data_IF_289773050076
#
_entry.id   IF_289773050076
#
_cell.length_a   1.000
_cell.length_b   1.000
_cell.length_c   1.000
_cell.angle_alpha   90.00
_cell.angle_beta   90.00
_cell.angle_gamma   90.00
#
_symmetry.space_group_name_H-M   'P 1'
#
loop_
_entity.id
_entity.type
_entity.pdbx_description
1 polymer ?
#
# COMPACT_ATOMS: atom_id res chain seq x y z
N UNK A 1 -27.49 44.75 11.42
CA UNK A 1 -28.46 45.12 10.24
C UNK A 1 -28.03 43.76 9.29
N UNK A 2 -29.48 43.18 9.20
CA UNK A 2 -29.38 41.83 7.76
C UNK A 2 -28.51 41.99 6.59
N UNK A 3 -27.89 40.60 6.18
CA UNK A 3 -27.21 41.47 4.84
C UNK A 3 -28.23 40.71 3.73
N UNK A 4 -28.63 41.77 2.66
CA UNK A 4 -29.23 41.48 1.25
C UNK A 4 -29.06 39.81 1.04
N UNK A 5 -30.39 39.50 0.65
CA UNK A 5 -30.31 38.13 0.19
C UNK A 5 -29.35 38.44 -1.50
N UNK A 6 -29.06 37.29 -1.93
CA UNK A 6 -28.83 37.71 -3.99
C UNK A 6 -29.52 38.07 -4.48
N UNK A 7 -31.28 37.52 -4.40
CA UNK A 7 -31.88 37.88 -5.90
C UNK A 7 -32.32 39.31 -4.76
N UNK A 8 -32.67 39.72 -3.55
CA UNK A 8 -33.13 41.09 -3.23
C UNK A 8 -31.92 42.18 -3.87
N UNK A 9 -30.69 41.79 -4.01
CA UNK A 9 -29.39 42.31 -4.59
C UNK A 9 -29.85 42.39 -6.21
N UNK A 10 -30.00 41.14 -6.70
CA UNK A 10 -30.47 41.56 -8.76
C UNK A 10 -31.58 42.58 -7.98
N UNK A 11 -32.83 42.66 -7.37
CA UNK A 11 -34.10 43.33 -7.16
C UNK A 11 -33.82 44.84 -7.19
N UNK A 12 -32.70 45.16 -6.17
CA UNK A 12 -32.40 46.38 -6.17
C UNK A 12 -31.73 46.81 -7.21
N UNK A 13 -30.42 46.05 -7.91
CA UNK A 13 -30.20 46.93 -9.23
C UNK A 13 -30.40 47.22 -10.10
N UNK A 14 -31.58 45.99 -10.40
CA UNK A 14 -32.85 46.51 -11.52
C UNK A 14 -33.64 47.54 -11.33
N UNK A 15 -34.07 47.51 -9.48
CA UNK A 15 -34.80 49.16 -9.05
C UNK A 15 -33.91 50.53 -9.64
N UNK A 16 -32.64 50.19 -9.51
CA UNK A 16 -31.56 51.44 -9.86
C UNK A 16 -31.52 51.57 -11.25
N UNK A 17 -31.45 50.80 -12.25
CA UNK A 17 -31.30 50.96 -13.23
C UNK A 17 -33.09 51.39 -13.83
N UNK A 18 -33.96 51.19 -13.37
CA UNK A 18 -35.19 51.41 -13.93
C UNK A 18 -35.58 53.63 -13.47
N UNK A 19 -33.92 53.62 -12.40
CA UNK A 19 -34.16 55.50 -12.18
C UNK A 19 -34.76 55.49 -10.86
N UNK A 20 -35.18 54.55 -9.54
CA UNK A 20 -35.00 54.98 -8.46
C UNK A 20 -33.98 55.21 -7.90
N UNK A 21 -33.99 56.14 -6.85
CA UNK A 21 -33.06 56.40 -6.09
C UNK A 21 -32.79 55.31 -5.05
N UNK A 22 -31.03 55.59 -5.02
CA UNK A 22 -30.46 54.94 -3.86
C UNK A 22 -31.43 54.69 -2.64
N UNK A 23 -31.93 56.13 -1.97
CA UNK A 23 -32.80 56.03 -0.93
C UNK A 23 -34.06 55.35 -0.82
N UNK A 24 -34.93 55.48 -2.29
CA UNK A 24 -36.02 54.68 -1.96
C UNK A 24 -36.02 53.37 -2.45
N UNK A 25 -35.12 52.92 -3.00
CA UNK A 25 -34.40 51.25 -2.71
C UNK A 25 -34.02 50.90 -1.57
N UNK A 26 -32.91 51.57 -0.58
CA UNK A 26 -32.36 50.94 0.75
C UNK A 26 -34.02 51.20 1.63
N UNK A 27 -34.76 51.88 1.84
CA UNK A 27 -36.09 52.32 2.21
C UNK A 27 -37.14 50.65 1.94
N UNK A 28 -36.79 50.51 0.50
CA UNK A 28 -37.95 49.42 0.24
C UNK A 28 -36.98 47.94 0.49
N UNK A 29 -36.45 47.86 0.78
CA UNK A 29 -35.72 46.26 1.05
C UNK A 29 -35.05 46.10 2.62
N UNK A 30 -35.34 47.57 3.43
CA UNK A 30 -35.12 47.45 4.87
C UNK A 30 -33.45 47.77 5.35
N UNK A 31 -32.71 48.44 4.21
CA UNK A 31 -31.40 48.17 4.22
C UNK A 31 -30.73 49.58 4.45
N UNK A 32 -29.41 49.80 5.02
CA UNK A 32 -28.78 51.03 5.25
C UNK A 32 -28.21 51.69 3.74
N UNK A 33 -28.54 53.00 3.39
CA UNK A 33 -28.42 53.54 1.97
C UNK A 33 -27.03 53.15 1.73
N UNK A 34 -26.19 53.23 3.08
CA UNK A 34 -24.62 52.91 2.35
C UNK A 34 -24.42 51.27 1.89
N UNK A 35 -25.74 50.35 2.09
CA UNK A 35 -25.25 49.15 1.47
C UNK A 35 -25.57 49.13 0.14
N UNK A 36 -26.58 49.74 -0.43
CA UNK A 36 -27.26 50.16 -1.87
C UNK A 36 -26.32 50.92 -2.51
N UNK A 37 -25.70 51.83 -1.66
CA UNK A 37 -24.73 52.34 -2.38
C UNK A 37 -23.41 51.78 -2.95
N UNK A 38 -22.85 51.03 -1.91
CA UNK A 38 -21.99 50.23 -2.41
C UNK A 38 -22.14 49.28 -3.40
N UNK A 39 -23.52 48.34 -3.34
CA UNK A 39 -23.73 47.43 -3.92
C UNK A 39 -23.97 47.89 -5.68
N UNK A 40 -24.57 49.34 -5.88
CA UNK A 40 -24.30 49.99 -7.43
C UNK A 40 -22.83 50.07 -7.78
N UNK A 41 -22.00 51.09 -6.91
CA UNK A 41 -20.94 51.19 -7.20
C UNK A 41 -19.90 49.54 -7.70
N UNK A 42 -19.95 48.51 -6.53
CA UNK A 42 -19.24 47.21 -7.15
C UNK A 42 -20.11 46.98 -8.19
N UNK A 43 -21.37 46.72 -8.62
CA UNK A 43 -22.21 46.18 -9.74
C UNK A 43 -21.79 47.02 -10.76
N UNK A 44 -21.03 48.16 -10.95
CA UNK A 44 -20.45 49.37 -12.15
C UNK A 44 -19.75 48.86 -12.48
N UNK A 45 -18.77 48.16 -11.70
CA UNK A 45 -17.41 47.91 -12.21
C UNK A 45 -17.52 46.55 -12.45
N UNK A 46 -18.13 45.43 -11.65
CA UNK A 46 -17.83 43.73 -12.02
C UNK A 46 -18.71 43.83 -12.80
N UNK A 47 -20.45 44.46 -13.31
CA UNK A 47 -21.47 43.56 -13.59
C UNK A 47 -21.78 42.43 -13.02
N UNK A 48 -21.60 42.28 -11.84
CA UNK A 48 -21.86 41.22 -10.70
C UNK A 48 -22.62 41.48 -9.28
N UNK A 49 -23.81 41.19 -9.00
CA UNK A 49 -24.37 40.67 -7.76
C UNK A 49 -23.76 40.01 -6.64
N UNK A 50 -22.87 38.90 -7.15
CA UNK A 50 -22.37 37.68 -6.43
C UNK A 50 -21.38 38.07 -5.57
N UNK A 51 -21.21 37.66 -4.58
CA UNK A 51 -20.29 37.84 -3.48
C UNK A 51 -19.15 37.39 -4.27
N UNK A 52 -17.74 37.98 -4.00
CA UNK A 52 -16.43 37.52 -4.16
C UNK A 52 -15.84 36.64 -3.81
N UNK A 53 -15.22 35.21 -3.73
CA UNK A 53 -14.87 34.48 -2.97
C UNK A 53 -14.24 34.98 -1.99
N UNK A 54 -14.02 34.84 -0.80
CA UNK A 54 -13.09 35.25 0.30
C UNK A 54 -11.87 34.71 0.20
N UNK A 55 -10.67 35.57 0.88
CA UNK A 55 -9.12 35.17 0.71
C UNK A 55 -9.04 33.62 1.83
N UNK A 56 -9.73 33.53 2.60
CA UNK A 56 -9.84 32.59 3.75
C UNK A 56 -8.92 32.90 4.44
N UNK A 57 -8.43 31.71 5.41
CA UNK A 57 -7.44 31.86 6.32
C UNK A 57 -5.92 31.63 5.41
N UNK A 58 -5.19 32.15 6.03
CA UNK A 58 -3.89 31.95 5.46
C UNK A 58 -3.17 30.73 5.74
N UNK A 59 -2.70 29.92 4.92
CA UNK A 59 -2.14 28.77 4.65
C UNK A 59 -0.86 28.89 6.10
N UNK A 60 -1.02 27.74 6.30
CA UNK A 60 0.74 27.65 7.55
C UNK A 60 1.60 27.03 6.84
N UNK A 61 1.50 26.83 5.58
CA UNK A 61 2.85 26.23 5.08
C UNK A 61 3.20 27.26 3.49
N UNK A 62 3.86 27.16 2.67
CA UNK A 62 4.26 28.27 1.58
C UNK A 62 3.60 26.90 0.68
N UNK A 63 3.63 27.53 -0.82
CA UNK A 63 3.93 26.79 -1.93
C UNK A 63 4.87 25.95 -2.08
N UNK A 64 6.08 26.66 -1.51
CA UNK A 64 7.50 26.34 -2.06
C UNK A 64 7.74 25.02 -1.13
N UNK A 65 7.32 24.97 -0.34
CA UNK A 65 7.57 24.02 1.47
C UNK A 65 6.62 23.16 0.50
N UNK A 66 5.38 23.19 0.37
CA UNK A 66 4.18 22.14 -0.29
C UNK A 66 4.99 21.47 -1.14
N UNK A 67 5.98 22.23 -2.33
CA UNK A 67 6.41 21.24 -3.23
C UNK A 67 7.54 20.64 -2.74
N UNK A 68 8.71 21.01 -1.59
CA UNK A 68 9.58 20.29 -0.98
C UNK A 68 8.73 18.98 -0.70
N UNK A 69 7.65 19.13 0.52
CA UNK A 69 7.22 18.23 0.96
C UNK A 69 6.56 16.79 0.16
N UNK A 70 6.31 17.59 -1.33
CA UNK A 70 5.86 16.23 -2.13
C UNK A 70 7.06 15.46 -2.67
N UNK A 71 8.34 16.55 -3.31
CA UNK A 71 9.10 16.10 -3.48
C UNK A 71 10.23 15.02 -2.98
N UNK A 72 10.24 15.44 -1.35
CA UNK A 72 10.25 14.11 0.10
C UNK A 72 10.15 12.95 0.13
N UNK A 73 8.55 13.26 -0.23
CA UNK A 73 7.65 11.94 -0.25
C UNK A 73 8.20 11.22 -1.28
N UNK A 74 8.42 11.27 -2.41
CA UNK A 74 8.39 11.11 -4.13
C UNK A 74 9.85 10.08 -4.10
N UNK A 75 10.99 11.28 -3.04
CA UNK A 75 11.92 10.45 -2.98
C UNK A 75 12.11 9.39 -2.21
N UNK A 76 11.18 9.57 -0.92
CA UNK A 76 11.23 8.00 -0.11
C UNK A 76 9.71 7.98 0.65
N UNK A 77 9.23 6.79 -0.52
CA UNK A 77 7.95 6.58 0.02
C UNK A 77 7.09 6.67 0.93
N UNK A 78 8.05 5.91 2.24
CA UNK A 78 7.86 5.00 3.44
C UNK A 78 8.02 6.19 4.60
N UNK A 79 8.45 7.21 4.55
CA UNK A 79 8.39 8.42 5.47
C UNK A 79 6.72 8.79 5.57
N UNK A 80 6.78 8.94 7.22
CA UNK A 80 5.34 8.76 7.74
C UNK A 80 5.11 10.14 7.45
N UNK A 81 3.62 10.48 7.33
CA UNK A 81 3.78 12.19 7.16
C UNK A 81 3.94 12.69 9.00
N UNK A 82 3.54 12.03 9.64
CA UNK A 82 3.89 12.09 11.30
C UNK A 82 4.84 12.93 11.82
N UNK A 83 6.24 11.95 11.23
CA UNK A 83 7.76 12.19 11.37
C UNK A 83 8.14 13.43 10.09
N UNK A 84 7.65 13.63 9.24
CA UNK A 84 7.95 14.56 8.54
C UNK A 84 6.97 15.62 9.17
N UNK A 85 6.12 15.65 9.48
CA UNK A 85 5.36 17.11 10.21
C UNK A 85 5.91 17.52 11.38
N UNK A 86 6.56 16.23 12.10
CA UNK A 86 7.30 17.02 13.67
C UNK A 86 8.98 17.57 13.12
N UNK A 87 9.67 17.41 11.91
CA UNK A 87 10.16 18.14 11.61
C UNK A 87 10.14 19.06 10.64
N UNK A 88 9.18 19.67 10.10
CA UNK A 88 8.89 20.42 9.62
C UNK A 88 7.96 21.95 10.17
N UNK A 89 8.45 22.80 10.15
CA UNK A 89 8.39 24.45 10.53
C UNK A 89 8.00 24.78 9.16
N UNK A 90 6.39 25.77 9.23
CA UNK A 90 5.38 26.18 8.65
C UNK A 90 6.06 28.03 8.37
N UNK A 91 5.03 28.69 7.98
CA UNK A 91 5.71 30.27 8.24
C UNK A 91 5.50 30.90 9.23
N UNK A 92 6.32 31.37 9.49
CA UNK A 92 6.66 32.40 11.32
C UNK A 92 7.02 31.23 11.91
N UNK A 93 7.77 29.80 11.96
CA UNK A 93 8.39 29.00 12.57
C UNK A 93 7.10 27.87 13.12
N UNK A 94 6.11 28.33 12.86
CA UNK A 94 4.53 27.63 13.57
C UNK A 94 5.39 26.17 12.93
N UNK A 95 4.97 25.36 14.66
CA UNK A 95 4.83 24.09 14.12
C UNK A 95 3.48 22.81 13.15
N UNK A 96 4.19 22.40 12.05
CA UNK A 96 2.79 21.79 11.38
C UNK A 96 2.31 20.31 11.55
N UNK A 97 1.26 20.31 11.86
CA UNK A 97 0.71 19.35 12.65
C UNK A 97 0.55 17.91 11.16
N UNK A 98 1.03 16.61 11.20
CA UNK A 98 0.34 15.97 10.62
C UNK A 98 -0.91 15.72 9.54
N UNK A 99 -1.90 16.20 10.45
CA UNK A 99 -2.87 16.41 9.19
C UNK A 99 -2.97 17.39 7.97
N UNK A 100 -2.49 18.36 8.62
CA UNK A 100 -2.22 19.49 7.65
C UNK A 100 -1.05 18.96 6.57
N UNK A 101 -0.35 18.24 6.58
CA UNK A 101 0.43 17.73 5.80
C UNK A 101 0.17 16.96 5.29
N UNK A 102 -0.91 15.66 5.24
CA UNK A 102 -1.58 14.78 4.87
C UNK A 102 -2.74 15.75 3.64
N UNK A 103 -3.13 16.05 4.29
CA UNK A 103 -4.31 17.52 3.30
C UNK A 103 -2.96 18.12 1.92
N UNK A 104 -1.53 18.55 2.55
CA UNK A 104 -0.75 18.62 1.34
C UNK A 104 -0.19 17.88 0.34
N UNK A 105 -0.28 16.92 0.81
CA UNK A 105 -0.19 15.55 -0.38
C UNK A 105 -0.99 15.24 -0.97
N UNK A 106 -2.50 15.04 -0.17
CA UNK A 106 -3.93 15.10 -0.89
C UNK A 106 -3.66 15.43 -2.08
N UNK A 107 -3.87 16.95 -1.78
CA UNK A 107 -3.61 18.18 -2.40
C UNK A 107 -3.12 17.87 -3.95
N UNK A 108 -1.70 17.02 -3.80
CA UNK A 108 -0.84 17.25 -4.72
C UNK A 108 -1.17 15.79 -5.42
N UNK A 109 -2.05 14.80 -5.34
CA UNK A 109 -2.46 13.74 -5.81
C UNK A 109 -1.75 12.73 -4.95
N UNK A 110 -1.14 12.93 -3.87
CA UNK A 110 -0.24 11.12 -2.99
C UNK A 110 -1.10 10.80 -1.81
N UNK A 111 -1.36 9.74 -2.23
CA UNK A 111 -2.20 8.93 -1.49
C UNK A 111 -1.81 8.01 -0.64
N UNK A 112 -2.23 7.65 0.70
CA UNK A 112 -1.41 6.75 1.72
C UNK A 112 -2.30 4.74 1.22
N UNK A 113 -1.43 4.36 0.52
CA UNK A 113 -1.53 3.17 0.29
C UNK A 113 -0.59 2.06 1.05
N UNK A 114 -1.33 0.90 0.77
CA UNK A 114 -0.23 -0.48 1.19
C UNK A 114 0.48 -0.41 0.10
N UNK A 115 2.00 -0.95 0.29
CA UNK A 115 2.77 -1.40 -0.95
C UNK A 115 2.88 -2.49 -1.52
N UNK A 116 2.85 -2.50 -2.71
CA UNK A 116 3.25 -4.35 -3.12
C UNK A 116 5.04 -4.93 -2.16
N UNK A 117 4.13 -6.20 -1.83
CA UNK A 117 5.25 -6.86 -1.01
C UNK A 117 5.78 -8.33 -1.94
N UNK A 118 7.07 -7.68 -2.22
CA UNK A 118 8.02 -8.60 -3.05
C UNK A 118 9.01 -9.55 -2.29
N UNK A 119 9.71 -10.50 -2.71
CA UNK A 119 11.06 -11.14 -2.54
C UNK A 119 11.99 -9.97 -2.76
N UNK A 120 12.76 -10.31 -2.15
CA UNK A 120 14.41 -9.60 -2.78
C UNK A 120 14.88 -10.11 -3.56
N UNK A 121 15.14 -9.77 -5.00
CA UNK A 121 15.79 -10.30 -5.98
C UNK A 121 16.89 -9.44 -5.92
N UNK A 122 18.27 -10.09 -6.71
CA UNK A 122 19.41 -9.51 -7.12
C UNK A 122 19.07 -9.36 -8.75
N UNK A 123 19.92 -8.60 -9.53
CA UNK A 123 20.15 -8.95 -11.06
C UNK A 123 19.95 -9.93 -11.49
N UNK A 124 21.14 -11.04 -10.68
CA UNK A 124 20.97 -12.13 -11.40
C UNK A 124 20.07 -12.94 -11.77
N UNK A 125 19.50 -13.20 -9.93
CA UNK A 125 17.72 -13.76 -9.92
C UNK A 125 16.91 -13.16 -10.67
N UNK A 126 16.79 -12.05 -11.41
CA UNK A 126 15.98 -11.50 -13.05
C UNK A 126 16.43 -12.07 -13.85
N UNK A 127 17.76 -11.72 -14.24
CA UNK A 127 18.02 -12.90 -15.30
C UNK A 127 17.94 -14.42 -15.35
N UNK A 128 18.10 -14.97 -14.92
CA UNK A 128 17.86 -16.49 -14.48
C UNK A 128 16.48 -16.85 -14.30
N UNK A 129 15.59 -15.86 -13.84
CA UNK A 129 13.93 -16.30 -13.85
C UNK A 129 13.83 -15.95 -15.54
N UNK A 130 14.01 -14.90 -15.96
CA UNK A 130 13.62 -14.42 -17.53
C UNK A 130 14.26 -15.49 -18.04
N UNK A 131 15.17 -15.63 -18.28
CA UNK A 131 15.50 -16.92 -18.86
C UNK A 131 15.10 -18.08 -19.04
N UNK A 132 14.84 -18.70 -17.61
CA UNK A 132 13.84 -19.86 -17.24
C UNK A 132 12.48 -19.48 -17.88
N UNK A 133 12.03 -18.70 -17.50
CA UNK A 133 10.70 -18.53 -18.07
C UNK A 133 10.56 -18.40 -19.76
N UNK A 134 11.49 -18.02 -20.91
CA UNK A 134 11.64 -17.69 -22.15
C UNK A 134 12.06 -19.08 -22.61
N UNK A 135 12.94 -20.08 -22.18
CA UNK A 135 12.98 -21.38 -22.30
C UNK A 135 11.88 -22.22 -21.89
N UNK A 136 10.98 -21.64 -20.99
CA UNK A 136 9.58 -22.87 -21.02
C UNK A 136 8.07 -22.21 -21.43
N UNK A 137 8.55 -21.14 -22.33
CA UNK A 137 7.26 -20.20 -22.94
C UNK A 137 6.53 -20.83 -24.03
N UNK A 138 7.20 -22.21 -24.10
CA UNK A 138 6.54 -23.09 -25.35
C UNK A 138 6.36 -24.06 -24.88
N UNK A 139 6.17 -24.42 -23.45
CA UNK A 139 5.68 -25.58 -23.19
C UNK A 139 4.01 -25.33 -23.04
N UNK A 140 3.77 -26.94 -23.06
CA UNK A 140 2.02 -27.22 -23.42
C UNK A 140 1.79 -27.90 -22.80
N UNK A 141 0.48 -28.04 -22.20
CA UNK A 141 -0.27 -28.99 -21.10
C UNK A 141 1.00 -30.30 -20.83
N UNK A 142 0.97 -31.10 -21.77
CA UNK A 142 1.69 -32.20 -21.65
C UNK A 142 2.68 -32.20 -20.70
N UNK A 143 3.35 -31.22 -21.08
CA UNK A 143 5.21 -31.04 -20.88
C UNK A 143 5.03 -30.68 -19.22
N UNK A 144 3.68 -29.78 -18.90
CA UNK A 144 3.89 -29.28 -17.60
C UNK A 144 3.10 -30.50 -16.69
N UNK A 145 2.45 -31.22 -17.18
CA UNK A 145 2.34 -32.36 -16.75
C UNK A 145 2.99 -33.25 -15.89
N UNK A 146 4.45 -33.17 -16.37
CA UNK A 146 5.35 -34.50 -16.26
C UNK A 146 6.39 -33.44 -14.58
N UNK A 147 5.55 -32.16 -14.79
CA UNK A 147 6.57 -31.30 -13.66
C UNK A 147 5.78 -31.39 -12.06
N UNK A 148 6.57 -32.07 -11.12
CA UNK A 148 6.24 -31.65 -9.38
C UNK A 148 6.56 -30.55 -9.08
N UNK A 149 5.66 -29.88 -8.08
CA UNK A 149 6.07 -28.55 -7.57
C UNK A 149 6.27 -28.81 -6.18
N UNK A 150 7.31 -28.98 -5.94
CA UNK A 150 7.45 -28.91 -3.88
C UNK A 150 8.40 -27.40 -3.78
N UNK A 151 7.87 -27.05 -2.53
CA UNK A 151 7.56 -25.65 -1.74
C UNK A 151 7.58 -26.43 -0.19
N UNK A 152 8.95 -25.74 0.54
CA UNK A 152 8.38 -25.18 1.79
C UNK A 152 7.84 -23.91 2.28
N UNK A 153 6.31 -24.14 3.35
CA UNK A 153 5.88 -22.88 3.39
C UNK A 153 6.15 -23.17 5.24
N UNK A 154 6.79 -21.70 5.22
CA UNK A 154 6.88 -21.34 6.95
C UNK A 154 5.46 -20.52 7.26
N UNK A 155 5.03 -21.20 7.99
CA UNK A 155 3.26 -20.47 9.02
C UNK A 155 4.09 -19.29 10.13
N UNK A 156 3.77 -18.48 10.56
CA UNK A 156 3.94 -17.50 11.47
C UNK A 156 3.10 -17.44 12.68
N UNK A 157 3.41 -17.83 13.94
CA UNK A 157 2.30 -18.01 14.61
C UNK A 157 2.41 -16.42 15.46
N UNK A 158 2.82 -15.55 15.20
CA UNK A 158 2.55 -14.36 15.86
C UNK A 158 1.95 -13.55 14.70
N UNK A 159 1.07 -12.66 14.26
CA UNK A 159 1.05 -11.75 13.08
C UNK A 159 1.94 -10.32 13.13
N UNK A 160 3.12 -10.26 12.78
CA UNK A 160 3.50 -9.23 13.13
C UNK A 160 2.30 -7.95 12.07
N UNK A 161 2.72 -6.46 13.01
CA UNK A 161 1.00 -6.16 12.90
C UNK A 161 1.72 -5.54 11.56
N UNK A 162 2.55 -5.13 10.75
CA UNK A 162 2.39 -5.37 9.47
C UNK A 162 1.76 -3.95 8.66
N UNK A 163 1.00 -3.24 8.89
CA UNK A 163 0.62 -2.25 8.52
C UNK A 163 1.45 -1.24 7.73
N UNK A 164 2.39 -1.66 7.04
CA UNK A 164 3.14 -0.50 6.61
C UNK A 164 2.37 0.12 5.82
N UNK A 165 2.43 1.50 5.51
CA UNK A 165 2.21 2.08 4.62
C UNK A 165 2.82 3.08 3.48
N UNK A 166 2.82 3.46 2.40
CA UNK A 166 4.07 4.55 1.87
C UNK A 166 2.55 5.85 0.84
N UNK A 167 3.32 7.04 0.78
CA UNK A 167 2.80 7.41 -0.04
C UNK A 167 3.15 7.65 -1.36
N UNK A 168 2.25 7.70 -2.62
CA UNK A 168 2.29 7.35 -3.95
C UNK A 168 1.15 7.76 -4.63
N UNK A 169 1.38 7.78 -6.08
CA UNK A 169 0.35 8.56 -7.21
C UNK A 169 -0.13 7.41 -7.44
N UNK A 170 -1.67 7.73 -7.60
CA UNK A 170 -2.59 6.42 -8.51
C UNK A 170 -1.47 5.80 -9.43
N UNK A 171 -1.46 4.47 -9.75
CA UNK A 171 -0.84 4.23 -10.75
C UNK A 171 0.52 3.30 -10.72
N UNK A 172 1.66 3.67 -9.94
CA UNK A 172 2.57 3.63 -9.15
C UNK A 172 3.39 2.60 -8.50
N UNK A 173 1.95 1.68 -8.32
CA UNK A 173 1.91 0.34 -7.67
C UNK A 173 2.90 -0.49 -7.80
N UNK A 174 3.57 -0.44 -8.71
CA UNK A 174 4.77 -1.62 -8.64
C UNK A 174 6.23 -0.21 -9.11
N UNK A 175 6.03 0.37 -8.97
CA UNK A 175 7.28 1.29 -8.89
C UNK A 175 8.69 1.04 -8.36
N UNK A 176 9.75 0.83 -8.33
CA UNK A 176 10.62 0.65 -7.62
C UNK A 176 10.92 1.25 -5.98
N UNK A 177 10.64 2.38 -5.45
CA UNK A 177 10.67 3.04 -4.63
C UNK A 177 9.41 2.85 -3.97
N UNK A 178 8.27 1.96 -4.03
CA UNK A 178 6.89 2.05 -3.67
C UNK A 178 6.61 0.32 -3.42
N UNK A 179 7.79 -0.20 -3.30
CA UNK A 179 7.72 -1.85 -3.38
C UNK A 179 8.61 -2.09 -1.91
N UNK A 180 7.88 -3.10 -0.95
CA UNK A 180 8.27 -3.22 0.21
C UNK A 180 8.87 -4.59 0.09
N UNK A 181 10.77 -4.53 0.00
CA UNK A 181 11.06 -5.91 -0.12
C UNK A 181 11.09 -6.56 1.25
N UNK A 182 11.24 -8.10 1.55
CA UNK A 182 10.60 -8.58 2.83
C UNK A 182 11.35 -9.48 2.59
N UNK A 183 12.00 -10.20 3.68
CA UNK A 183 12.18 -11.25 3.99
C UNK A 183 11.53 -12.42 4.87
N UNK A 184 11.25 -13.86 4.55
CA UNK A 184 10.26 -14.04 5.62
C UNK A 184 10.95 -14.76 7.07
N UNK A 185 11.92 -14.23 7.98
CA UNK A 185 12.64 -14.77 8.61
C UNK A 185 12.73 -14.39 9.66
N UNK A 186 11.88 -14.38 10.69
CA UNK A 186 11.88 -13.95 12.37
C UNK A 186 9.95 -14.40 13.00
N UNK A 187 10.78 -14.63 14.29
CA UNK A 187 9.73 -14.75 15.42
C UNK A 187 9.47 -16.41 15.17
N UNK A 188 8.44 -16.69 15.89
CA UNK A 188 8.27 -18.34 16.23
C UNK A 188 7.07 -18.78 14.58
N UNK A 189 7.76 -19.85 14.56
CA UNK A 189 7.14 -20.66 13.06
C UNK A 189 6.82 -22.12 13.17
N UNK A 190 5.91 -22.40 12.54
CA UNK A 190 5.90 -23.63 11.68
C UNK A 190 6.38 -24.12 10.56
N UNK A 191 7.51 -24.99 10.28
CA UNK A 191 7.93 -24.89 8.89
C UNK A 191 6.64 -26.40 7.95
N UNK A 192 6.49 -26.54 6.70
CA UNK A 192 5.52 -27.38 6.45
C UNK A 192 6.08 -27.70 4.92
N UNK A 193 6.33 -28.90 5.05
CA UNK A 193 6.93 -29.37 3.20
C UNK A 193 5.58 -29.66 2.81
N UNK A 194 5.49 -29.67 1.46
CA UNK A 194 4.26 -30.34 0.41
C UNK A 194 4.90 -30.44 -0.97
N UNK A 195 4.10 -31.29 -2.28
CA UNK A 195 4.53 -31.18 -3.35
C UNK A 195 3.04 -31.28 -3.76
N UNK A 196 3.18 -30.56 -5.30
CA UNK A 196 1.87 -30.81 -6.13
C UNK A 196 2.14 -31.03 -7.52
N UNK A 197 1.69 -31.96 -8.07
CA UNK A 197 1.42 -32.57 -9.60
C UNK A 197 0.17 -32.88 -10.08
N UNK A 198 -0.24 -32.68 -11.46
CA UNK A 198 -1.15 -33.15 -11.85
C UNK A 198 -1.78 -34.57 -12.14
N UNK A 199 -0.77 -35.82 -11.67
CA UNK A 199 -1.05 -37.20 -11.57
C UNK A 199 -0.44 -37.44 -10.27
N UNK A 200 -0.93 -38.00 -9.25
CA UNK A 200 -0.36 -38.32 -8.05
C UNK A 200 -0.82 -40.04 -7.71
N UNK A 201 -1.68 -40.49 -8.63
CA UNK A 201 -2.44 -42.13 -8.58
C UNK A 201 -1.33 -43.48 -8.43
N UNK A 202 0.17 -42.71 -9.54
CA UNK A 202 1.36 -43.61 -9.87
C UNK A 202 2.88 -43.06 -9.29
N UNK A 203 2.96 -42.66 -7.89
CA UNK A 203 3.92 -42.36 -7.24
C UNK A 203 3.50 -43.00 -5.85
N UNK A 204 4.53 -43.90 -6.01
CA UNK A 204 4.98 -44.26 -4.40
C UNK A 204 5.36 -43.09 -2.94
N UNK A 205 4.69 -42.67 -2.54
CA UNK A 205 5.89 -41.33 -1.91
C UNK A 205 6.54 -42.05 -1.06
N UNK A 206 7.36 -43.49 -0.70
CA UNK A 206 8.25 -44.11 0.13
C UNK A 206 9.62 -43.44 -0.15
N UNK A 207 10.06 -43.16 -1.72
CA UNK A 207 10.53 -42.32 -2.07
C UNK A 207 11.51 -41.11 -1.57
N UNK A 208 10.69 -40.57 -0.74
CA UNK A 208 10.65 -39.14 -0.30
C UNK A 208 11.43 -39.65 1.05
N UNK A 209 12.57 -40.15 1.57
CA UNK A 209 13.33 -40.60 2.40
C UNK A 209 14.05 -39.09 2.88
N UNK A 210 13.55 -38.01 3.03
CA UNK A 210 14.61 -36.96 3.65
C UNK A 210 15.07 -37.24 5.17
N UNK A 211 16.61 -37.74 5.42
CA UNK A 211 17.08 -37.68 6.36
C UNK A 211 17.11 -36.37 7.21
N UNK A 212 15.75 -35.94 8.07
CA UNK A 212 16.15 -35.35 9.65
C UNK A 212 14.76 -35.07 10.20
N UNK A 213 14.33 -35.51 10.92
CA UNK A 213 13.48 -35.55 11.88
C UNK A 213 12.59 -34.47 11.66
N UNK A 214 11.29 -34.61 11.40
CA UNK A 214 9.59 -34.33 11.87
C UNK A 214 8.97 -34.62 10.99
N UNK A 215 8.00 -36.21 11.08
CA UNK A 215 7.01 -36.31 10.45
C UNK A 215 5.60 -35.95 10.92
N UNK A 216 4.98 -34.48 10.20
CA UNK A 216 3.77 -34.09 10.68
C UNK A 216 3.29 -34.63 9.37
N UNK A 217 3.07 -35.85 8.93
CA UNK A 217 1.87 -36.00 7.54
C UNK A 217 0.59 -36.06 8.31
N UNK A 218 -0.16 -34.20 7.53
CA UNK A 218 -1.11 -34.01 7.39
C UNK A 218 -2.27 -34.92 6.28
N UNK A 219 -2.26 -36.23 6.21
CA UNK A 219 -2.91 -36.64 5.10
C UNK A 219 -4.98 -35.82 5.63
N UNK A 220 -5.02 -34.56 5.20
CA UNK A 220 -6.69 -34.79 5.43
C UNK A 220 -7.44 -35.54 5.00
N UNK A 221 -7.81 -36.70 5.25
CA UNK A 221 -9.03 -37.54 5.27
C UNK A 221 -9.94 -37.26 6.43
N UNK A 222 -11.07 -36.50 6.03
CA UNK A 222 -11.86 -36.06 6.56
C UNK A 222 -12.85 -37.92 7.09
N UNK A 223 -12.42 -38.36 8.67
CA UNK A 223 -13.43 -39.40 8.87
C UNK A 223 -12.42 -39.03 10.54
N UNK A 224 -14.02 -38.96 11.40
CA UNK A 224 -14.50 -38.84 12.85
C UNK A 224 -14.16 -39.94 13.88
N UNK A 225 -12.88 -40.18 14.63
CA UNK A 225 -13.77 -40.81 15.78
C UNK A 225 -12.59 -40.44 16.96
N UNK A 226 -13.03 -39.44 17.93
CA UNK A 226 -12.50 -39.25 19.12
C UNK A 226 -11.58 -40.80 19.57
N UNK A 227 -10.25 -40.85 20.33
CA UNK A 227 -10.05 -41.89 21.29
C UNK A 227 -8.42 -41.61 21.79
N UNK A 228 -8.30 -40.96 22.50
CA UNK A 228 -7.93 -41.37 23.92
C UNK A 228 -6.15 -42.28 24.23
N UNK A 229 -5.29 -41.18 24.69
CA UNK A 229 -4.32 -41.63 25.60
C UNK A 229 -3.33 -40.73 25.96
N UNK A 230 -2.98 -39.79 26.95
CA UNK A 230 -2.41 -39.48 28.23
C UNK A 230 -0.82 -39.45 27.54
N UNK A 231 -0.12 -38.91 28.16
CA UNK A 231 1.57 -37.96 27.67
C UNK A 231 2.42 -38.54 28.39
N UNK A 232 3.61 -38.25 27.77
CA UNK A 232 5.23 -39.20 27.78
C UNK A 232 6.00 -37.59 28.28
N UNK A 233 6.45 -37.30 29.37
CA UNK A 233 7.75 -36.18 29.62
C UNK A 233 8.76 -36.23 28.56
N UNK A 234 9.30 -35.48 28.28
CA UNK A 234 10.70 -35.19 28.27
C UNK A 234 11.57 -34.80 28.59
N UNK A 235 12.75 -35.02 29.24
CA UNK A 235 13.93 -34.97 29.82
C UNK A 235 14.86 -34.54 29.06
N UNK A 236 15.13 -32.65 29.08
CA UNK A 236 16.23 -32.42 28.42
C UNK A 236 17.65 -32.53 28.80
N UNK A 237 18.44 -33.04 28.12
CA UNK A 237 19.82 -32.73 27.65
C UNK A 237 20.16 -31.49 27.12
N UNK A 238 21.43 -30.91 27.81
CA UNK A 238 22.12 -29.70 27.39
C UNK A 238 23.54 -30.11 26.36
N UNK A 239 23.22 -29.80 25.41
CA UNK A 239 24.79 -29.77 24.54
C UNK A 239 25.28 -28.90 23.99
N UNK A 240 26.44 -28.39 24.17
CA UNK A 240 27.07 -27.34 23.91
C UNK A 240 27.96 -27.22 22.55
N UNK A 241 27.45 -26.33 21.89
CA UNK A 241 28.00 -25.74 20.80
C UNK A 241 28.98 -26.11 20.38
N UNK A 242 29.29 -26.16 18.55
CA UNK A 242 30.39 -25.40 18.40
C UNK A 242 29.82 -25.05 16.37
N UNK A 243 30.34 -23.78 16.45
CA UNK A 243 29.56 -23.14 15.21
C UNK A 243 29.98 -23.37 13.54
N UNK A 244 30.00 -23.64 12.62
CA UNK A 244 30.41 -23.59 11.50
C UNK A 244 29.75 -22.82 10.31
N UNK A 245 30.09 -21.74 10.06
CA UNK A 245 30.02 -21.35 8.77
C UNK A 245 28.31 -21.91 7.39
N UNK A 246 27.72 -20.82 7.99
CA UNK A 246 26.47 -20.53 7.50
C UNK A 246 26.34 -20.61 5.57
N UNK A 247 26.64 -21.70 5.19
CA UNK A 247 27.02 -21.64 3.65
C UNK A 247 25.60 -20.99 3.49
N UNK A 248 25.45 -19.33 1.89
CA UNK A 248 24.24 -18.92 1.47
C UNK A 248 23.90 -20.06 0.45
N UNK A 249 22.77 -20.70 1.06
CA UNK A 249 21.87 -21.44 0.05
C UNK A 249 21.05 -21.08 -0.81
N UNK A 250 21.06 -21.09 -2.33
CA UNK A 250 20.33 -20.67 -3.29
C UNK A 250 18.64 -20.69 -3.19
N UNK A 251 17.57 -19.78 -2.96
CA UNK A 251 16.03 -19.33 -2.95
C UNK A 251 16.15 -20.52 -4.25
N UNK A 252 14.89 -21.64 -3.57
CA UNK A 252 14.89 -22.78 -4.44
C UNK A 252 14.71 -22.42 -6.31
N UNK A 253 15.78 -23.09 -6.73
CA UNK A 253 15.64 -23.25 -7.87
C UNK A 253 14.25 -24.50 -8.26
N UNK A 254 13.03 -24.24 -9.03
CA UNK A 254 12.56 -26.09 -9.03
C UNK A 254 13.15 -26.39 -9.81
N UNK A 255 13.91 -27.82 -8.87
CA UNK A 255 14.43 -28.99 -8.81
C UNK A 255 13.09 -29.73 -9.96
N UNK A 256 13.46 -29.56 -11.58
CA UNK A 256 12.59 -30.22 -12.77
C UNK A 256 13.32 -31.51 -12.49
N UNK A 257 13.24 -32.96 -11.59
CA UNK A 257 13.63 -34.03 -11.92
C UNK A 257 13.09 -34.35 -13.22
N UNK A 258 14.05 -34.95 -13.89
CA UNK A 258 13.47 -35.62 -15.24
C UNK A 258 13.05 -37.15 -14.74
N UNK A 259 12.38 -37.69 -15.46
CA UNK A 259 11.89 -38.97 -15.78
C UNK A 259 13.03 -39.72 -16.60
N UNK A 260 14.45 -40.15 -15.66
CA UNK A 260 15.18 -41.00 -16.49
C UNK A 260 14.51 -42.55 -15.97
N UNK A 261 14.16 -42.92 -17.63
CA UNK A 261 14.06 -44.54 -17.50
C UNK A 261 16.01 -44.78 -17.52
N UNK A 262 15.46 -45.95 -17.14
CA UNK A 262 15.94 -47.22 -16.98
C UNK A 262 16.87 -47.21 -18.27
N UNK A 263 18.03 -46.87 -18.59
CA UNK A 263 18.75 -47.55 -19.72
C UNK A 263 20.31 -48.15 -18.96
N UNK A 264 19.30 -49.83 -18.97
CA UNK A 264 20.45 -51.02 -19.37
C UNK A 264 20.54 -51.04 -20.77
N UNK A 265 22.40 -51.16 -20.34
CA UNK A 265 23.26 -51.27 -21.30
C UNK A 265 23.86 -52.16 -20.61
N UNK A 266 24.59 -53.12 -21.20
CA UNK A 266 25.41 -54.61 -20.69
C UNK A 266 26.76 -54.13 -20.10
#
# INVERSE_FOLDING_TARGET
MPRLSPDQRQQAIGRLDAGQSVQQVAWAFGANVTTVYRLQQRFHVTNSTCDLPGRGRPRVTTARQDRHLVHQHQRDAFETAANTARNTFGVHVQPVNARTLRRRLGGQNLVNRCPARRPVLTAQHRLDRLAWAQQHAHWRHRDWRRVIYSDEKRFCLEPGDGRVRIWRRPGQRFANNNILQHDRWGGASVMIWGAIGVNYSEWDLSSFRTSAKVVGMVSMQIATSIKSCVPMRFHLSRGTGTACSSKTMPVPILHVLPRTGCVTTA
#
